data_IF_760857467009
#
_entry.id   IF_760857467009
#
_cell.length_a   1.000
_cell.length_b   1.000
_cell.length_c   1.000
_cell.angle_alpha   90.00
_cell.angle_beta   90.00
_cell.angle_gamma   90.00
#
_symmetry.space_group_name_H-M   'P 1'
#
loop_
_entity.id
_entity.type
_entity.pdbx_description
1 polymer ?
#
# COMPACT_ATOMS: atom_id res chain seq x y z
N UNK A 1 -2.67 -9.87 10.10
CA UNK A 1 -1.72 -9.28 9.97
C UNK A 1 -1.92 -7.87 8.90
N UNK A 2 -2.10 -7.92 8.26
CA UNK A 2 -2.57 -6.49 7.25
C UNK A 2 -3.43 -5.84 7.82
N UNK A 3 -4.93 -6.58 8.05
CA UNK A 3 -5.68 -5.08 8.65
C UNK A 3 -5.09 -4.44 10.12
N UNK A 4 -4.15 -5.25 10.69
CA UNK A 4 -3.26 -4.85 11.79
C UNK A 4 -2.29 -3.49 11.11
N UNK A 5 -1.61 -4.20 10.20
CA UNK A 5 -0.63 -3.14 9.39
C UNK A 5 -1.01 -1.51 8.69
N UNK A 6 -2.26 -1.99 8.17
CA UNK A 6 -2.88 -0.58 7.39
C UNK A 6 -3.42 0.18 8.45
N UNK A 7 -4.25 -0.20 9.72
CA UNK A 7 -5.03 0.59 10.68
C UNK A 7 -3.19 1.21 12.08
N UNK A 8 -2.85 0.71 11.75
CA UNK A 8 -0.88 0.60 12.57
C UNK A 8 -0.44 1.59 11.48
N UNK A 9 -0.50 1.44 10.70
CA UNK A 9 0.33 2.42 9.52
C UNK A 9 -0.51 3.92 9.34
N UNK A 10 -1.75 3.53 9.32
CA UNK A 10 -2.76 4.83 9.81
C UNK A 10 -1.99 5.88 10.78
N UNK A 11 -2.58 5.33 11.95
CA UNK A 11 -1.84 5.56 13.08
C UNK A 11 -0.84 6.06 13.61
N UNK A 12 0.20 5.33 12.47
CA UNK A 12 1.81 5.60 12.78
C UNK A 12 2.02 6.52 12.22
N UNK A 13 1.74 6.56 10.96
CA UNK A 13 1.29 8.42 10.46
C UNK A 13 0.96 9.35 11.03
N UNK A 14 -0.10 9.37 11.53
CA UNK A 14 -0.42 10.37 12.67
C UNK A 14 0.30 10.42 13.77
N UNK A 15 1.42 9.80 13.97
CA UNK A 15 1.93 9.57 15.00
C UNK A 15 3.07 10.19 15.10
N UNK A 16 3.40 10.43 13.33
CA UNK A 16 4.70 11.32 12.95
C UNK A 16 4.21 12.75 12.93
N UNK A 17 3.06 12.67 11.73
CA UNK A 17 2.47 14.69 11.61
C UNK A 17 2.28 15.17 13.46
N UNK A 18 1.88 14.54 14.61
CA UNK A 18 1.59 14.94 15.67
C UNK A 18 3.04 15.46 16.18
N UNK A 19 3.87 14.55 16.69
CA UNK A 19 5.70 14.80 16.44
C UNK A 19 5.94 16.55 15.82
N UNK A 20 5.64 16.25 14.58
CA UNK A 20 6.38 17.41 13.44
C UNK A 20 5.58 18.76 13.41
N UNK A 21 4.57 18.77 13.76
CA UNK A 21 3.52 19.50 14.31
C UNK A 21 3.40 20.41 15.91
N UNK A 22 3.93 19.60 16.86
CA UNK A 22 4.03 19.55 18.25
C UNK A 22 5.81 20.75 17.92
N UNK A 23 6.89 20.13 17.32
CA UNK A 23 8.06 20.83 16.72
C UNK A 23 8.03 22.00 15.35
N UNK A 24 6.44 22.41 14.92
CA UNK A 24 7.07 23.14 14.33
C UNK A 24 6.34 23.98 14.81
N UNK A 25 5.35 24.48 16.15
CA UNK A 25 4.98 25.40 16.64
C UNK A 25 5.66 25.54 17.83
N UNK A 26 6.96 25.26 17.66
CA UNK A 26 7.83 25.40 19.15
C UNK A 26 9.06 26.27 18.13
N UNK A 27 9.19 27.50 18.11
CA UNK A 27 10.40 28.03 18.05
C UNK A 27 11.56 27.60 18.32
N UNK A 28 11.90 27.57 19.69
CA UNK A 28 13.03 26.63 20.32
C UNK A 28 12.67 25.12 20.47
N UNK A 29 12.06 24.33 19.96
CA UNK A 29 12.20 22.80 19.46
C UNK A 29 13.20 23.15 17.72
N UNK A 30 12.41 23.85 17.05
CA UNK A 30 13.27 24.19 15.97
C UNK A 30 14.72 24.39 15.87
N UNK A 31 14.88 25.69 16.32
CA UNK A 31 15.78 26.00 16.78
C UNK A 31 16.75 24.95 17.19
N UNK A 32 16.97 24.02 18.15
CA UNK A 32 17.83 23.06 18.49
C UNK A 32 17.79 21.81 17.04
N UNK A 33 17.35 21.99 16.41
CA UNK A 33 16.70 20.66 15.84
C UNK A 33 17.79 21.85 14.58
N UNK A 34 17.88 22.70 14.14
CA UNK A 34 18.90 23.43 13.59
C UNK A 34 20.07 23.11 14.06
N UNK A 35 20.33 23.54 15.27
CA UNK A 35 21.75 23.42 15.93
C UNK A 35 22.39 22.23 16.18
N UNK A 36 21.15 21.38 15.69
CA UNK A 36 21.98 19.73 16.12
C UNK A 36 22.89 19.66 15.63
N UNK A 37 23.70 18.92 16.39
CA UNK A 37 25.38 18.20 15.71
C UNK A 37 25.36 16.81 16.57
N UNK A 38 26.53 15.91 16.32
CA UNK A 38 27.20 15.13 17.71
C UNK A 38 27.65 16.00 18.52
N UNK A 39 28.07 17.19 18.21
CA UNK A 39 28.73 18.05 19.40
C UNK A 39 27.89 18.59 20.65
N UNK A 40 26.61 18.71 20.40
CA UNK A 40 25.53 19.66 20.62
C UNK A 40 24.28 18.77 21.44
N UNK A 41 24.49 17.31 21.50
CA UNK A 41 23.88 17.00 22.20
C UNK A 41 23.59 16.66 23.61
N UNK A 42 24.45 17.65 24.64
CA UNK A 42 24.20 17.80 26.01
C UNK A 42 23.60 18.83 26.14
N UNK A 43 22.68 19.56 25.44
CA UNK A 43 22.39 21.30 25.64
C UNK A 43 20.65 21.25 26.49
N UNK A 44 20.41 20.42 27.52
CA UNK A 44 19.51 20.67 27.45
C UNK A 44 18.25 19.74 27.10
N UNK A 45 17.79 19.36 25.54
CA UNK A 45 17.11 19.26 25.46
C UNK A 45 16.80 17.42 25.13
N UNK A 46 16.56 16.60 26.59
CA UNK A 46 16.83 15.18 26.47
C UNK A 46 15.78 14.68 25.49
N UNK A 47 14.47 15.21 26.53
CA UNK A 47 13.10 14.59 26.25
C UNK A 47 12.92 14.67 24.27
N UNK A 48 13.62 16.15 23.76
CA UNK A 48 13.18 15.68 22.57
C UNK A 48 14.37 15.04 21.49
N UNK A 49 15.36 14.77 22.00
CA UNK A 49 16.25 13.88 21.09
C UNK A 49 15.87 12.58 21.23
N UNK A 50 15.06 12.14 22.63
CA UNK A 50 14.44 10.91 23.04
C UNK A 50 13.84 10.62 22.04
N UNK A 51 12.50 11.62 21.87
CA UNK A 51 11.56 11.78 20.84
C UNK A 51 11.95 11.64 19.29
N UNK A 52 13.16 12.33 18.68
CA UNK A 52 13.67 12.71 17.44
C UNK A 52 14.17 11.03 17.44
N UNK A 53 15.30 10.01 18.75
CA UNK A 53 15.79 8.89 18.14
C UNK A 53 14.35 7.62 18.07
N UNK A 54 13.06 7.97 18.69
CA UNK A 54 12.11 7.41 18.74
C UNK A 54 11.57 7.03 17.00
N UNK A 55 11.52 8.87 16.67
CA UNK A 55 10.98 8.63 15.39
C UNK A 55 11.67 8.35 14.31
N UNK A 56 13.00 8.26 14.02
CA UNK A 56 14.30 7.73 13.29
C UNK A 56 13.79 5.89 13.28
N UNK A 57 13.41 5.43 14.81
CA UNK A 57 13.30 4.21 14.96
C UNK A 57 11.93 3.45 13.94
N UNK A 58 10.89 4.44 14.52
CA UNK A 58 9.77 4.19 14.29
C UNK A 58 10.19 4.00 12.43
N UNK A 59 10.00 4.91 11.82
CA UNK A 59 10.44 5.10 9.90
C UNK A 59 10.70 3.79 9.91
N UNK A 60 11.80 3.50 10.87
CA UNK A 60 12.39 1.80 9.78
C UNK A 60 11.31 0.73 10.25
N UNK A 61 10.82 0.37 11.78
CA UNK A 61 10.29 -0.75 12.01
C UNK A 61 8.85 -0.66 10.58
N UNK A 62 8.54 0.85 10.32
CA UNK A 62 7.17 0.91 9.96
C UNK A 62 7.08 0.97 8.27
N UNK A 63 8.64 0.42 7.76
CA UNK A 63 9.01 0.09 6.44
C UNK A 63 8.64 1.44 5.84
N UNK A 64 8.64 2.79 6.30
CA UNK A 64 8.71 4.05 5.61
C UNK A 64 10.22 4.06 4.92
N UNK A 65 11.29 3.75 5.48
CA UNK A 65 12.75 3.87 4.44
C UNK A 65 12.71 2.73 3.65
N UNK A 66 12.16 2.70 2.72
CA UNK A 66 12.61 1.90 1.40
C UNK A 66 13.79 1.55 1.16
N UNK A 67 14.31 0.44 0.72
CA UNK A 67 15.79 0.22 0.45
C UNK A 67 15.73 0.33 -0.87
N UNK A 68 15.21 0.67 -1.86
CA UNK A 68 15.16 0.50 -3.78
C UNK A 68 14.61 2.05 -4.00
N UNK A 69 14.55 3.01 -2.46
CA UNK A 69 14.16 4.47 -2.94
C UNK A 69 15.14 5.19 -4.63
N UNK A 70 16.45 5.09 -4.67
CA UNK A 70 16.88 4.99 -6.20
C UNK A 70 16.39 4.83 -6.94
N UNK A 71 15.94 3.56 -7.26
CA UNK A 71 15.27 2.51 -8.31
C UNK A 71 13.74 3.72 -8.51
N UNK A 72 13.25 3.75 -7.62
CA UNK A 72 11.42 4.36 -7.51
C UNK A 72 11.91 6.18 -7.99
N UNK A 73 13.37 6.98 -7.06
CA UNK A 73 13.34 8.33 -7.92
C UNK A 73 13.73 8.39 -9.30
N UNK A 74 14.43 7.35 -9.82
CA UNK A 74 14.59 7.20 -11.30
C UNK A 74 13.84 7.27 -12.11
N UNK A 75 12.75 6.57 -11.46
CA UNK A 75 11.53 6.38 -12.50
C UNK A 75 10.45 7.90 -12.66
N UNK A 76 10.07 9.00 -11.65
CA UNK A 76 9.53 10.16 -12.01
C UNK A 76 11.07 11.17 -12.31
N UNK A 77 11.95 10.60 -12.27
CA UNK A 77 13.41 11.89 -12.65
C UNK A 77 13.11 12.94 -12.13
N UNK A 78 12.48 13.34 -10.85
CA UNK A 78 12.60 14.22 -9.74
C UNK A 78 14.15 15.38 -10.20
N UNK A 79 14.03 16.35 -9.90
CA UNK A 79 15.20 17.07 -9.45
C UNK A 79 15.72 17.01 -8.57
N UNK A 80 17.27 17.07 -7.78
CA UNK A 80 17.69 16.67 -6.62
C UNK A 80 17.19 17.38 -5.80
N UNK A 81 17.19 19.00 -5.95
CA UNK A 81 16.24 20.08 -5.26
C UNK A 81 14.95 20.17 -5.07
N UNK A 82 14.29 19.04 -6.23
CA UNK A 82 12.76 19.48 -5.24
C UNK A 82 12.75 18.19 -4.38
N UNK A 83 13.69 17.24 -4.41
CA UNK A 83 13.47 16.41 -3.70
C UNK A 83 13.86 16.75 -2.14
N UNK A 84 15.34 17.61 -2.05
CA UNK A 84 16.00 17.80 -1.01
C UNK A 84 14.58 19.29 0.02
N UNK A 85 14.20 19.64 -1.00
CA UNK A 85 13.22 21.02 -0.43
C UNK A 85 11.89 20.16 -0.10
N UNK A 86 11.19 19.29 -0.85
CA UNK A 86 9.66 19.04 -0.85
C UNK A 86 8.70 20.20 -1.97
N UNK A 87 9.45 20.84 -2.36
CA UNK A 87 8.70 21.89 -3.20
C UNK A 87 7.21 21.26 -3.05
N UNK A 88 6.46 22.39 -2.48
CA UNK A 88 5.19 22.41 -2.07
C UNK A 88 4.20 21.82 -3.39
N UNK A 89 4.35 22.64 -4.41
CA UNK A 89 3.19 22.18 -5.85
C UNK A 89 3.99 20.84 -6.60
N UNK A 90 5.27 20.76 -6.61
CA UNK A 90 5.80 19.59 -6.86
C UNK A 90 5.35 18.68 -6.24
N UNK A 91 5.33 18.49 -5.01
CA UNK A 91 4.83 17.53 -3.55
C UNK A 91 3.44 16.89 -3.95
N UNK A 92 2.27 18.04 -4.26
CA UNK A 92 1.31 18.07 -4.33
C UNK A 92 0.92 16.54 -5.29
N UNK A 93 1.76 16.33 -6.42
CA UNK A 93 1.47 15.55 -8.04
C UNK A 93 2.21 14.35 -7.79
N UNK A 94 2.67 14.34 -6.23
CA UNK A 94 3.89 12.89 -6.35
C UNK A 94 3.06 11.75 -6.00
N UNK A 95 3.02 10.57 -6.47
CA UNK A 95 1.67 9.46 -6.31
C UNK A 95 2.82 8.96 -4.48
N UNK A 96 2.17 7.82 -4.12
CA UNK A 96 2.48 7.20 -2.47
C UNK A 96 4.46 6.95 -3.10
N UNK A 97 4.35 6.12 -3.72
CA UNK A 97 5.55 5.50 -3.86
C UNK A 97 6.57 6.45 -3.87
N UNK A 98 6.55 7.37 -4.82
CA UNK A 98 7.38 9.20 -4.75
C UNK A 98 7.65 9.32 -3.72
N UNK A 99 6.72 9.45 -2.88
CA UNK A 99 6.69 10.35 -1.03
C UNK A 99 7.57 9.47 -0.19
N UNK A 100 7.23 8.05 -0.56
CA UNK A 100 8.08 7.47 0.73
C UNK A 100 9.32 7.40 0.54
N UNK A 101 9.58 7.23 -1.35
CA UNK A 101 10.70 7.23 -1.95
C UNK A 101 11.88 8.84 -1.11
N UNK A 102 10.97 9.57 -1.55
CA UNK A 102 11.54 11.24 -0.72
C UNK A 102 12.19 10.85 0.69
N UNK A 103 11.11 10.33 1.48
CA UNK A 103 11.11 10.17 2.71
C UNK A 103 12.91 9.56 2.87
N UNK A 104 12.45 8.30 2.39
CA UNK A 104 13.74 7.84 2.44
C UNK A 104 15.05 8.09 2.20
N UNK A 105 15.07 9.11 1.12
CA UNK A 105 16.38 9.54 -0.10
C UNK A 105 16.86 10.52 1.99
N UNK A 106 15.90 10.87 2.61
CA UNK A 106 16.35 12.15 3.75
C UNK A 106 17.18 11.25 4.33
N UNK A 107 16.29 9.99 4.79
CA UNK A 107 17.05 9.06 6.19
C UNK A 107 18.27 8.49 5.55
N UNK A 108 18.50 8.18 4.29
CA UNK A 108 19.83 7.54 3.97
C UNK A 108 20.72 8.10 3.47
N UNK A 109 20.71 9.59 3.66
CA UNK A 109 21.54 10.37 3.62
C UNK A 109 22.01 11.40 4.42
N UNK A 110 20.79 11.22 5.72
CA UNK A 110 21.40 11.67 7.15
C UNK A 110 22.71 10.44 7.82
N UNK A 111 22.61 9.17 7.57
CA UNK A 111 23.84 8.54 7.48
C UNK A 111 24.79 9.22 7.48
N UNK A 112 24.81 9.59 6.27
CA UNK A 112 26.46 10.47 5.90
C UNK A 112 26.68 12.22 6.82
N UNK A 113 25.52 12.26 7.47
CA UNK A 113 25.42 13.60 7.54
C UNK A 113 25.56 13.69 9.47
N UNK A 114 25.68 12.42 10.00
CA UNK A 114 25.69 12.44 11.84
C UNK A 114 24.33 12.58 12.43
N UNK A 115 23.50 12.27 11.42
CA UNK A 115 21.89 12.60 12.18
C UNK A 115 21.35 14.10 11.91
N UNK A 116 22.53 15.66 11.02
CA UNK A 116 21.73 16.72 11.20
C UNK A 116 20.79 17.19 9.75
N UNK A 117 20.77 16.04 9.18
CA UNK A 117 20.15 16.42 7.63
C UNK A 117 18.53 16.23 7.91
N UNK A 118 18.01 15.27 8.89
CA UNK A 118 16.97 14.62 9.14
C UNK A 118 16.55 16.34 10.37
N UNK A 119 17.29 16.28 11.20
CA UNK A 119 17.06 17.25 11.95
C UNK A 119 16.74 18.69 11.12
N UNK A 120 17.94 18.87 10.33
CA UNK A 120 17.25 20.17 9.58
C UNK A 120 15.99 20.19 9.08
N UNK A 121 15.79 18.49 8.32
CA UNK A 121 14.54 18.45 7.41
C UNK A 121 13.35 18.62 8.32
N UNK A 122 12.86 18.94 9.55
CA UNK A 122 12.19 18.11 10.46
C UNK A 122 12.12 19.76 10.91
N UNK A 123 13.27 20.95 11.15
CA UNK A 123 12.92 22.07 11.73
C UNK A 123 12.33 23.33 10.26
N UNK A 124 13.24 22.44 9.06
CA UNK A 124 12.53 23.49 8.05
C UNK A 124 11.10 22.85 7.63
N UNK A 125 10.51 21.76 8.07
CA UNK A 125 9.11 21.83 7.80
C UNK A 125 9.07 20.98 6.24
N UNK A 126 9.86 20.48 5.68
CA UNK A 126 10.23 19.60 5.25
C UNK A 126 9.63 18.21 5.33
N UNK A 127 10.03 17.57 6.73
CA UNK A 127 9.30 16.13 7.03
C UNK A 127 8.18 16.32 6.73
N UNK A 128 7.25 17.49 7.70
CA UNK A 128 5.75 17.97 8.17
C UNK A 128 5.63 17.50 6.69
N UNK A 129 5.72 18.17 5.95
CA UNK A 129 4.97 18.39 4.34
C UNK A 129 5.02 16.92 3.77
N UNK A 130 5.89 16.06 3.87
CA UNK A 130 6.20 14.41 3.17
C UNK A 130 5.51 13.80 3.61
N UNK A 131 5.23 13.97 5.10
CA UNK A 131 4.17 12.98 5.78
C UNK A 131 2.60 13.54 5.76
N UNK A 132 2.73 14.81 5.67
CA UNK A 132 1.25 15.09 5.48
C UNK A 132 0.84 14.46 3.72
N UNK A 133 1.58 15.32 2.68
CA UNK A 133 1.42 14.57 1.81
C UNK A 133 1.13 12.31 1.61
N UNK A 134 2.22 12.33 2.56
CA UNK A 134 2.22 10.72 2.92
C UNK A 134 0.57 9.96 3.20
N UNK A 135 0.25 10.91 4.17
CA UNK A 135 -1.33 10.16 4.73
C UNK A 135 -2.11 10.50 3.44
N UNK A 136 -2.33 11.93 2.75
CA UNK A 136 -3.12 12.18 1.64
C UNK A 136 -3.00 10.80 0.42
N UNK A 137 -1.55 10.09 -0.07
CA UNK A 137 -1.79 9.23 -1.02
C UNK A 137 -1.49 8.17 -0.25
N UNK A 138 -1.45 7.62 1.02
CA UNK A 138 -1.26 6.85 1.64
C UNK A 138 -2.46 5.04 0.82
N UNK A 139 -2.40 4.45 0.27
CA UNK A 139 -3.12 3.71 -0.13
C UNK A 139 -4.06 3.20 1.12
N UNK A 140 -5.09 3.61 1.13
CA UNK A 140 -6.33 3.14 2.40
C UNK A 140 -7.24 1.65 1.70
N UNK A 141 -6.56 0.65 2.23
CA UNK A 141 -6.93 -0.49 1.82
C UNK A 141 -8.28 -0.78 2.78
N UNK A 142 -9.42 -1.04 2.28
CA UNK A 142 -10.61 -1.13 3.10
C UNK A 142 -10.54 -2.10 3.62
N UNK A 143 -11.18 -2.29 4.96
CA UNK A 143 -11.52 -3.50 5.92
C UNK A 143 -11.31 -5.03 5.00
N UNK A 144 -10.79 -5.85 5.08
CA UNK A 144 -11.34 -7.14 4.10
C UNK A 144 -12.45 -7.92 4.72
N UNK A 145 -13.27 -8.03 3.45
CA UNK A 145 -14.56 -8.41 3.41
C UNK A 145 -14.46 -10.28 2.86
N UNK A 146 -15.73 -10.76 3.65
CA UNK A 146 -15.57 -12.30 2.73
C UNK A 146 -16.65 -11.70 1.08
N UNK A 147 -15.93 -12.93 0.58
CA UNK A 147 -16.59 -12.86 -0.71
C UNK A 147 -18.02 -12.76 -0.81
N UNK A 148 -18.51 -13.85 0.60
CA UNK A 148 -20.24 -14.35 0.52
C UNK A 148 -20.71 -12.84 1.31
N UNK A 149 -19.85 -12.79 2.18
CA UNK A 149 -20.61 -11.38 2.76
C UNK A 149 -20.99 -9.90 1.25
N UNK A 150 -20.14 -9.90 0.41
CA UNK A 150 -20.33 -8.93 -0.37
C UNK A 150 -21.81 -9.52 -1.20
N UNK A 151 -21.47 -11.16 -1.62
CA UNK A 151 -22.68 -11.36 -2.09
C UNK A 151 -23.95 -11.11 -1.38
N UNK A 152 -23.70 -11.58 -0.27
CA UNK A 152 -25.43 -11.00 0.65
C UNK A 152 -25.55 -9.89 0.18
N UNK A 153 -24.88 -8.87 0.48
CA UNK A 153 -24.87 -7.32 0.71
C UNK A 153 -25.35 -6.95 -1.03
N UNK A 154 -25.11 -7.20 -1.61
CA UNK A 154 -24.95 -7.01 -3.05
C UNK A 154 -24.07 -5.92 -3.12
N UNK A 155 -23.11 -6.16 -2.68
CA UNK A 155 -22.09 -5.03 -2.25
C UNK A 155 -22.54 -3.81 -2.31
N UNK A 156 -23.63 -3.42 -1.52
CA UNK A 156 -23.95 -1.98 -1.24
C UNK A 156 -22.78 -0.87 -0.71
N UNK A 157 -22.32 -2.03 0.34
CA UNK A 157 -20.85 -0.90 1.04
C UNK A 157 -19.51 -0.44 0.34
N UNK A 158 -19.60 -1.01 -0.65
CA UNK A 158 -18.86 -0.90 -1.57
C UNK A 158 -19.02 0.75 -2.74
N UNK A 159 -18.02 1.49 -2.96
CA UNK A 159 -18.08 3.10 -3.48
C UNK A 159 -18.26 2.67 -4.99
N UNK A 160 -18.91 3.85 -5.62
CA UNK A 160 -19.24 4.07 -7.23
C UNK A 160 -18.13 4.61 -7.33
N UNK A 161 -16.87 4.41 -7.25
CA UNK A 161 -15.33 4.65 -7.40
C UNK A 161 -14.92 4.04 -8.18
N UNK A 162 -13.67 4.44 -9.08
CA UNK A 162 -12.57 3.94 -9.82
C UNK A 162 -11.49 3.52 -8.54
N UNK A 163 -11.26 1.75 -8.78
CA UNK A 163 -10.42 1.66 -8.05
C UNK A 163 -9.83 0.28 -8.32
N UNK A 164 -9.20 -0.06 -7.51
CA UNK A 164 -7.88 -1.72 -7.39
C UNK A 164 -8.61 -2.31 -6.08
N UNK A 165 -8.72 -3.90 -6.55
CA UNK A 165 -9.30 -4.82 -5.29
C UNK A 165 -8.26 -5.77 -5.53
N UNK A 166 -7.78 -6.40 -3.95
CA UNK A 166 -7.40 -8.02 -4.06
C UNK A 166 -8.57 -9.11 -3.59
N UNK A 167 -8.33 -10.21 -3.97
CA UNK A 167 -8.59 -11.05 -3.01
C UNK A 167 -7.54 -12.03 -2.36
N UNK A 168 -7.56 -12.16 -1.31
CA UNK A 168 -6.68 -12.56 -0.25
C UNK A 168 -7.38 -14.19 0.46
N UNK A 169 -6.01 -14.88 0.68
CA UNK A 169 -6.62 -16.20 1.73
C UNK A 169 -6.59 -15.50 2.85
N UNK A 170 -7.82 -15.97 3.67
CA UNK A 170 -7.35 -15.89 5.29
C UNK A 170 -6.33 -16.55 5.85
N UNK A 171 -5.93 -16.00 6.66
CA UNK A 171 -4.86 -16.86 7.43
C UNK A 171 -5.40 -18.36 8.34
N UNK A 172 -4.46 -19.45 7.51
CA UNK A 172 -4.45 -21.07 7.96
C UNK A 172 -5.71 -21.60 7.52
N UNK A 173 -6.40 -20.56 5.64
CA UNK A 173 -7.50 -21.21 5.07
C UNK A 173 -6.65 -22.12 4.09
N UNK A 174 -6.66 -23.41 4.17
CA UNK A 174 -6.28 -24.96 3.23
C UNK A 174 -6.88 -23.94 1.77
N UNK A 175 -5.86 -24.00 0.79
CA UNK A 175 -6.72 -24.14 -0.86
C UNK A 175 -6.62 -25.33 -1.41
N UNK A 176 -7.75 -25.57 -1.48
CA UNK A 176 -7.94 -26.96 -2.57
C UNK A 176 -8.39 -26.49 -3.65
N UNK A 177 -8.35 -27.17 -5.03
CA UNK A 177 -9.04 -26.82 -6.29
C UNK A 177 -10.01 -27.84 -6.60
N UNK A 178 -11.35 -27.23 -6.71
CA UNK A 178 -12.33 -27.98 -7.98
C UNK A 178 -12.64 -27.63 -9.01
N UNK A 179 -13.46 -28.99 -9.59
CA UNK A 179 -13.66 -28.61 -11.16
C UNK A 179 -15.51 -28.38 -10.88
N UNK A 180 -15.67 -28.54 -10.04
CA UNK A 180 -17.29 -27.99 -9.82
C UNK A 180 -17.52 -27.03 -9.04
N UNK A 181 -18.01 -25.96 -9.70
CA UNK A 181 -18.24 -24.47 -9.61
C UNK A 181 -19.70 -23.69 -10.02
N UNK A 182 -20.12 -23.27 -8.84
CA UNK A 182 -22.17 -22.44 -9.26
C UNK A 182 -22.09 -22.67 -10.44
N UNK A 183 -21.18 -21.83 -11.11
CA UNK A 183 -21.03 -21.15 -12.56
C UNK A 183 -21.11 -22.28 -13.57
N UNK A 184 -22.35 -22.77 -14.27
CA UNK A 184 -21.79 -23.91 -15.34
C UNK A 184 -21.28 -23.62 -16.86
N UNK A 185 -21.79 -22.06 -16.50
CA UNK A 185 -21.15 -21.85 -18.62
C UNK A 185 -19.98 -21.84 -18.33
N UNK A 186 -19.16 -21.63 -17.06
CA UNK A 186 -17.42 -20.65 -16.93
C UNK A 186 -16.58 -21.86 -17.88
N UNK A 187 -15.33 -21.28 -18.38
CA UNK A 187 -14.47 -22.46 -18.61
C UNK A 187 -13.28 -22.61 -17.62
N UNK A 188 -13.30 -23.72 -17.43
CA UNK A 188 -12.58 -23.85 -16.10
C UNK A 188 -10.96 -24.06 -16.40
N UNK A 189 -10.21 -24.05 -15.43
CA UNK A 189 -9.23 -24.39 -15.06
C UNK A 189 -9.12 -26.30 -14.93
N UNK A 190 -7.75 -26.80 -15.41
CA UNK A 190 -7.47 -28.25 -14.49
C UNK A 190 -7.37 -27.97 -12.99
N UNK A 191 -7.83 -28.79 -11.74
CA UNK A 191 -7.24 -28.38 -10.40
C UNK A 191 -5.76 -29.12 -10.45
N UNK A 192 -5.10 -29.58 -11.67
CA UNK A 192 -3.85 -29.87 -11.07
C UNK A 192 -3.20 -28.86 -11.62
N UNK A 193 -3.65 -27.88 -12.75
CA UNK A 193 -2.89 -26.60 -13.37
C UNK A 193 -2.77 -26.13 -12.12
N UNK A 194 -4.30 -25.18 -11.42
CA UNK A 194 -3.98 -24.59 -10.44
C UNK A 194 -3.42 -25.13 -9.37
N UNK A 195 -3.53 -25.90 -8.85
CA UNK A 195 -2.58 -26.57 -7.58
C UNK A 195 -1.09 -26.57 -8.02
N UNK A 196 -0.65 -26.49 -9.28
CA UNK A 196 0.76 -26.53 -9.49
C UNK A 196 1.59 -24.98 -10.01
N UNK A 197 -0.16 -24.00 -10.28
CA UNK A 197 0.47 -22.54 -10.08
C UNK A 197 0.90 -22.24 -8.41
N UNK A 198 -0.22 -22.78 -7.62
CA UNK A 198 -0.31 -22.58 -6.37
C UNK A 198 0.98 -22.47 -5.72
N UNK A 199 1.19 -23.56 -5.70
CA UNK A 199 2.81 -24.00 -5.08
C UNK A 199 3.81 -23.46 -5.77
N UNK A 200 4.06 -22.51 -6.82
CA UNK A 200 5.19 -22.10 -6.98
C UNK A 200 4.30 -20.65 -7.02
N UNK A 201 3.35 -20.38 -6.30
CA UNK A 201 3.21 -18.93 -5.62
C UNK A 201 4.07 -18.51 -4.49
N UNK A 202 5.07 -17.76 -4.12
CA UNK A 202 6.42 -17.40 -3.03
C UNK A 202 5.24 -16.91 -1.99
N UNK A 203 4.10 -16.16 -2.24
CA UNK A 203 3.11 -15.28 -1.63
C UNK A 203 2.07 -15.65 -2.27
N UNK A 204 1.49 -16.76 -0.74
CA UNK A 204 0.17 -17.79 -1.04
C UNK A 204 -1.18 -16.59 -0.25
N UNK A 205 -0.77 -15.68 -0.31
CA UNK A 205 -1.62 -14.98 0.85
C UNK A 205 -2.72 -13.96 -0.48
N UNK A 206 -2.23 -13.13 -1.28
CA UNK A 206 -2.84 -12.44 -2.50
C UNK A 206 -2.97 -13.50 -3.66
N UNK A 207 -4.19 -13.57 -3.73
CA UNK A 207 -4.56 -14.80 -4.75
C UNK A 207 -5.29 -13.85 -6.18
N UNK A 208 -5.74 -13.15 -6.31
CA UNK A 208 -5.82 -12.35 -7.31
C UNK A 208 -5.72 -10.61 -7.20
N UNK A 209 -5.07 -9.60 -7.40
CA UNK A 209 -5.28 -8.24 -8.13
C UNK A 209 -6.33 -7.97 -9.31
N UNK A 210 -7.23 -7.34 -9.36
CA UNK A 210 -8.09 -6.72 -10.30
C UNK A 210 -8.64 -5.14 -10.12
N UNK A 211 -9.38 -4.52 -11.12
CA UNK A 211 -9.46 -2.83 -11.27
C UNK A 211 -10.88 -3.06 -11.59
N UNK A 212 -11.01 -1.73 -11.42
CA UNK A 212 -12.61 -1.39 -11.67
C UNK A 212 -12.45 -0.04 -11.96
N UNK A 213 -12.28 0.50 -13.52
CA UNK A 213 -12.02 1.98 -14.24
C UNK A 213 -13.57 2.13 -14.51
N UNK A 214 -14.57 1.60 -14.61
CA UNK A 214 -16.29 1.84 -15.57
C UNK A 214 -16.60 3.28 -14.59
N UNK A 215 -17.83 3.20 -15.38
CA UNK A 215 -18.48 4.48 -14.22
C UNK A 215 -18.82 4.49 -13.15
N UNK A 216 -19.15 3.19 -13.03
CA UNK A 216 -19.80 2.70 -11.60
C UNK A 216 -18.63 2.18 -10.80
N UNK A 217 -17.70 2.12 -11.40
CA UNK A 217 -16.34 1.33 -10.69
C UNK A 217 -16.47 0.46 -9.91
N UNK A 218 -15.88 -0.05 -8.59
CA UNK A 218 -15.55 -0.84 -7.87
C UNK A 218 -17.13 -1.62 -7.86
N UNK A 219 -18.55 -1.13 -6.98
CA UNK A 219 -19.27 -1.69 -6.46
C UNK A 219 -19.81 -2.28 -8.14
N UNK A 220 -19.86 -1.87 -8.73
CA UNK A 220 -20.28 -2.56 -9.78
C UNK A 220 -19.48 -3.52 -10.93
N UNK A 221 -18.53 -3.49 -10.58
CA UNK A 221 -17.09 -4.70 -11.16
C UNK A 221 -17.34 -5.39 -10.08
N UNK A 222 -17.51 -5.71 -8.61
CA UNK A 222 -17.60 -6.47 -7.56
C UNK A 222 -18.80 -6.87 -8.00
N UNK A 223 -19.94 -6.62 -7.83
CA UNK A 223 -21.29 -7.06 -8.38
C UNK A 223 -21.15 -8.49 -9.68
N UNK A 224 -20.71 -7.95 -10.49
CA UNK A 224 -20.62 -8.68 -11.63
C UNK A 224 -19.27 -9.86 -11.44
N UNK A 225 -18.77 -9.59 -10.34
CA UNK A 225 -17.09 -10.71 -9.89
C UNK A 225 -18.09 -11.62 -8.82
N UNK A 226 -19.10 -11.27 -7.84
CA UNK A 226 -19.67 -12.18 -7.46
C UNK A 226 -20.88 -12.94 -8.02
N UNK A 227 -21.29 -12.25 -8.90
CA UNK A 227 -22.65 -12.69 -10.43
C UNK A 227 -21.67 -13.89 -11.00
N UNK A 228 -20.22 -13.65 -11.42
CA UNK A 228 -20.01 -14.86 -12.07
C UNK A 228 -20.05 -15.89 -11.66
N UNK A 229 -19.12 -15.61 -10.20
CA UNK A 229 -19.16 -16.70 -8.94
C UNK A 229 -20.26 -17.77 -9.26
N UNK A 230 -21.04 -17.05 -8.77
CA UNK A 230 -22.88 -17.73 -7.85
C UNK A 230 -24.23 -17.93 -8.82
N UNK A 231 -24.20 -17.23 -9.95
CA UNK A 231 -25.36 -16.73 -10.61
C UNK A 231 -24.52 -16.87 -12.24
N UNK A 232 -24.15 -17.94 -12.91
CA UNK A 232 -23.95 -18.14 -13.73
C UNK A 232 -23.54 -16.85 -14.86
N UNK A 233 -23.23 -15.91 -14.65
CA UNK A 233 -22.56 -14.43 -15.39
C UNK A 233 -21.71 -14.58 -16.16
N UNK A 234 -21.67 -14.78 -17.70
CA UNK A 234 -20.17 -14.79 -18.62
C UNK A 234 -19.41 -13.64 -18.58
N UNK A 235 -19.38 -12.28 -17.83
CA UNK A 235 -18.74 -11.33 -18.22
C UNK A 235 -17.59 -11.00 -17.51
N UNK A 236 -17.38 -11.86 -16.59
CA UNK A 236 -16.37 -11.34 -15.96
C UNK A 236 -15.32 -13.02 -16.24
N UNK A 237 -14.33 -12.37 -17.11
CA UNK A 237 -12.82 -13.13 -17.43
C UNK A 237 -12.16 -13.11 -16.44
N UNK A 238 -11.32 -11.85 -15.48
CA UNK A 238 -10.34 -11.69 -14.82
C UNK A 238 -10.95 -12.98 -13.42
N UNK A 239 -9.59 -13.07 -12.74
CA UNK A 239 -9.76 -13.65 -11.48
C UNK A 239 -10.86 -14.93 -11.44
N UNK A 240 -10.90 -15.78 -12.59
CA UNK A 240 -12.01 -16.73 -12.63
C UNK A 240 -11.53 -17.97 -11.91
N UNK A 241 -10.30 -18.17 -11.28
CA UNK A 241 -9.22 -19.46 -10.50
C UNK A 241 -9.98 -19.26 -9.58
N UNK A 242 -10.05 -17.97 -9.25
CA UNK A 242 -10.70 -17.94 -7.71
C UNK A 242 -12.15 -18.84 -7.07
N UNK A 243 -12.95 -18.51 -8.37
CA UNK A 243 -14.32 -19.55 -7.80
C UNK A 243 -13.74 -21.17 -8.07
N UNK A 244 -12.69 -21.50 -8.23
CA UNK A 244 -12.23 -22.84 -8.70
C UNK A 244 -11.46 -23.43 -7.36
N UNK A 245 -11.38 -22.12 -6.04
CA UNK A 245 -11.70 -23.11 -4.54
C UNK A 245 -12.48 -23.09 -3.90
N UNK A 246 -12.16 -24.32 -3.23
CA UNK A 246 -13.46 -24.78 -1.96
C UNK A 246 -13.68 -23.68 -1.22
N UNK A 247 -14.45 -23.32 -0.36
CA UNK A 247 -14.95 -22.70 -0.17
C UNK A 247 -14.27 -21.33 -0.43
N UNK A 248 -14.41 -20.48 -1.90
CA UNK A 248 -14.33 -19.36 -2.16
C UNK A 248 -14.77 -18.26 -1.40
N UNK A 249 -16.07 -18.92 -1.39
CA UNK A 249 -17.05 -17.30 -0.04
C UNK A 249 -16.62 -17.36 0.93
N UNK A 250 -15.97 -17.78 1.65
CA UNK A 250 -14.45 -17.54 2.47
C UNK A 250 -13.58 -16.73 2.06
N UNK A 251 -12.78 -16.04 1.44
CA UNK A 251 -12.03 -15.41 0.86
C UNK A 251 -12.30 -14.25 1.09
N UNK A 252 -11.69 -13.39 1.79
CA UNK A 252 -11.46 -12.06 1.53
C UNK A 252 -11.20 -11.07 0.41
N UNK A 253 -11.87 -10.04 -0.02
CA UNK A 253 -11.83 -8.94 -0.42
C UNK A 253 -11.13 -7.50 0.25
N UNK A 254 -10.29 -7.11 -0.54
CA UNK A 254 -10.07 -6.05 0.08
C UNK A 254 -9.83 -4.61 -1.15
N UNK A 255 -10.09 -3.58 -1.02
CA UNK A 255 -10.01 -2.50 -2.27
C UNK A 255 -9.66 -1.17 -2.00
N UNK A 256 -9.07 -0.52 -3.02
CA UNK A 256 -8.69 0.91 -2.47
C UNK A 256 -9.06 2.04 -3.87
N UNK A 257 -9.89 3.02 -3.24
CA UNK A 257 -10.14 3.92 -4.30
C UNK A 257 -9.19 4.69 -5.08
N UNK A 258 -9.04 4.49 -6.15
CA UNK A 258 -8.14 5.24 -7.29
C UNK A 258 -8.42 6.18 -7.98
N UNK A 259 -7.65 7.24 -8.96
CA UNK A 259 -8.60 8.13 -9.90
C UNK A 259 -8.03 6.94 -11.38
N UNK A 260 -6.49 6.29 -11.88
CA UNK A 260 -6.22 5.55 -12.54
C UNK A 260 -6.67 4.02 -11.71
N UNK A 261 -7.09 3.67 -11.94
CA UNK A 261 -7.38 1.99 -11.35
C UNK A 261 -6.58 1.67 -13.09
N UNK A 262 -5.63 1.40 -13.88
CA UNK A 262 -5.62 0.87 -15.19
C UNK A 262 -3.97 1.20 -14.64
N UNK A 263 -3.93 2.35 -14.06
CA UNK A 263 -1.91 2.58 -14.09
C UNK A 263 -1.71 1.91 -12.48
N UNK A 264 -2.21 1.86 -11.98
CA UNK A 264 -2.21 1.52 -10.48
C UNK A 264 -2.18 -0.47 -10.14
N UNK A 265 -3.49 -0.81 -11.17
CA UNK A 265 -3.23 -2.04 -11.23
C UNK A 265 -1.69 -2.77 -12.04
N UNK A 266 -1.98 -2.20 -12.98
CA UNK A 266 -0.23 -2.32 -13.86
C UNK A 266 0.60 -2.63 -12.74
N UNK A 267 0.42 -1.03 -12.07
CA UNK A 267 2.15 -1.01 -11.12
C UNK A 267 1.86 -1.98 -10.18
N UNK A 268 1.11 -2.23 -9.19
CA UNK A 268 0.84 -3.34 -8.55
C UNK A 268 0.99 -4.83 -8.58
N UNK A 269 0.80 -4.94 -9.59
CA UNK A 269 1.07 -6.68 -10.67
C UNK A 269 2.46 -6.39 -11.11
N UNK A 270 3.48 -5.60 -11.26
CA UNK A 270 4.83 -5.36 -11.56
C UNK A 270 5.37 -5.63 -10.05
N UNK A 271 5.07 -4.51 -8.94
CA UNK A 271 5.56 -4.52 -7.86
C UNK A 271 5.47 -6.23 -7.26
N UNK A 272 4.48 -6.66 -7.57
CA UNK A 272 4.24 -8.28 -6.56
C UNK A 272 5.43 -9.24 -7.46
N UNK A 273 5.20 -9.07 -8.55
CA UNK A 273 5.84 -9.89 -9.61
C UNK A 273 7.68 -9.72 -9.27
N UNK A 274 7.95 -8.21 -8.85
CA UNK A 274 9.25 -8.07 -8.45
C UNK A 274 9.54 -9.00 -7.30
N UNK A 275 8.62 -8.33 -6.14
CA UNK A 275 9.18 -8.99 -5.05
C UNK A 275 8.57 -10.43 -4.57
N UNK A 276 7.80 -11.46 -6.04
CA UNK A 276 7.35 -12.41 -5.83
C UNK A 276 8.45 -13.70 -6.83
N UNK A 277 8.83 -12.37 -7.76
CA UNK A 277 9.20 -13.88 -9.06
C UNK A 277 8.13 -14.18 -9.65
N UNK A 278 7.03 -13.88 -9.34
CA UNK A 278 5.81 -14.57 -10.14
C UNK A 278 4.72 -13.34 -10.30
N UNK A 279 3.13 -13.80 -10.74
CA UNK A 279 2.29 -13.09 -10.52
C UNK A 279 1.42 -13.26 -9.50
N UNK A 280 0.08 -12.90 -8.98
CA UNK A 280 -1.00 -13.98 -7.88
C UNK A 280 -1.27 -15.09 -9.09
N UNK A 281 -1.99 -16.26 -8.21
CA UNK A 281 -2.73 -17.32 -8.65
C UNK A 281 -3.67 -17.12 -10.06
N UNK A 282 -4.76 -16.29 -9.19
CA UNK A 282 -5.37 -15.75 -10.65
C UNK A 282 -5.30 -14.71 -11.90
N UNK A 283 -4.06 -14.49 -11.30
CA UNK A 283 -3.89 -13.14 -12.84
C UNK A 283 -2.64 -14.39 -13.43
N UNK A 284 -2.75 -14.28 -15.19
CA UNK A 284 -2.13 -15.07 -16.31
C UNK A 284 -1.21 -14.18 -16.64
N UNK A 285 -1.78 -12.62 -16.82
CA UNK A 285 -0.72 -11.70 -17.78
C UNK A 285 -0.61 -10.52 -16.41
N UNK A 286 -0.02 -9.76 -16.60
CA UNK A 286 0.33 -8.38 -16.37
C UNK A 286 0.01 -7.07 -17.58
#
# INVERSE_FOLDING_TARGET
>A
MRKQMAKENMASIDWFIGLLEEIEASPEKQEWCRAYSVYTSNLGQEELLHDLNVFVKRAYENGLVISNYQEVLRRWQPEERSIANSDPEWLETQPYLCVLACIAWHFRRDHFCEGSLINQSIADGIMLRLFRRLKLVCPTLSPPTTLQSLYCCECENIPEKAGVYWVLRPAGMPIRFTEQIYNRSAPLYSAELLSNKYLHCQNQEVLYIGKADGKKGLRQRLKQYMNYGWNNATNHKGGRAIWQIEDAGLLLLAYEECEDARAREKQLLADYKAENGSYPLANWRG
#
